data_IF_301943886571
#
_entry.id   IF_301943886571
#
_cell.length_a   1.000
_cell.length_b   1.000
_cell.length_c   1.000
_cell.angle_alpha   90.00
_cell.angle_beta   90.00
_cell.angle_gamma   90.00
#
_symmetry.space_group_name_H-M   'P 1'
#
loop_
_entity.id
_entity.type
_entity.pdbx_description
1 polymer ?
#
# COMPACT_ATOMS: atom_id res chain seq x y z
N UNK A 1 6.25 11.96 22.29
CA UNK A 1 6.79 12.71 21.55
C UNK A 1 8.78 12.17 20.78
N UNK A 2 9.22 11.30 20.92
CA UNK A 2 9.81 10.96 20.21
C UNK A 2 10.11 9.56 18.89
N UNK A 3 8.93 9.36 18.34
CA UNK A 3 8.95 8.97 16.96
C UNK A 3 8.50 9.53 15.83
N UNK A 4 8.60 10.85 15.63
CA UNK A 4 8.70 11.46 14.69
C UNK A 4 9.22 11.84 13.43
N UNK A 5 11.02 11.93 14.26
CA UNK A 5 12.22 12.63 13.84
C UNK A 5 12.57 11.55 12.99
N UNK A 6 12.46 10.43 12.82
CA UNK A 6 13.41 9.16 11.81
C UNK A 6 12.72 9.22 10.53
N UNK A 7 11.56 9.90 10.39
CA UNK A 7 10.57 9.43 9.20
C UNK A 7 11.24 10.45 7.93
N UNK A 8 11.69 11.77 8.31
CA UNK A 8 11.52 12.68 6.87
C UNK A 8 13.11 12.12 6.31
N UNK A 9 14.01 11.33 6.67
CA UNK A 9 14.72 11.26 5.62
C UNK A 9 15.26 9.90 4.67
N UNK A 10 13.93 8.56 4.97
CA UNK A 10 14.09 7.47 4.28
C UNK A 10 12.90 7.87 3.42
N UNK A 11 11.92 8.44 3.36
CA UNK A 11 10.91 9.16 2.33
C UNK A 11 11.58 9.91 1.34
N UNK A 12 12.01 9.99 1.28
CA UNK A 12 13.00 10.73 0.08
C UNK A 12 13.76 9.89 -1.14
N UNK A 13 14.43 9.00 -0.55
CA UNK A 13 14.71 8.19 -1.24
C UNK A 13 14.26 7.27 -2.47
N UNK A 14 12.97 6.97 -2.52
CA UNK A 14 12.19 5.91 -2.63
C UNK A 14 11.31 6.05 -4.30
N UNK A 15 10.89 7.98 -3.61
CA UNK A 15 9.98 8.12 -5.31
C UNK A 15 10.96 8.65 -6.53
N UNK A 16 12.18 8.35 -6.71
CA UNK A 16 13.03 8.56 -7.98
C UNK A 16 12.81 7.69 -9.00
N UNK A 17 12.57 6.43 -8.65
CA UNK A 17 13.14 5.05 -9.48
C UNK A 17 11.96 4.63 -10.19
N UNK A 18 10.61 5.28 -9.95
CA UNK A 18 9.65 4.40 -10.55
C UNK A 18 8.95 4.98 -12.01
N UNK A 19 9.42 5.95 -12.31
CA UNK A 19 8.90 6.48 -13.64
C UNK A 19 8.95 6.64 -14.98
N UNK A 20 9.68 5.31 -15.12
CA UNK A 20 9.78 4.72 -17.03
C UNK A 20 9.07 3.85 -17.40
N UNK A 21 8.39 2.27 -16.13
CA UNK A 21 8.37 1.26 -16.99
C UNK A 21 7.29 0.68 -16.59
N UNK A 22 6.23 0.43 -17.11
CA UNK A 22 4.80 -0.10 -16.74
C UNK A 22 3.53 1.14 -16.72
N UNK A 23 3.47 1.58 -18.16
CA UNK A 23 1.62 1.69 -18.27
C UNK A 23 1.94 0.93 -19.37
N UNK A 24 0.63 -0.07 -19.29
CA UNK A 24 0.10 -0.84 -20.64
C UNK A 24 -0.58 -0.40 -20.74
N UNK A 25 -1.22 0.43 -21.78
CA UNK A 25 -2.09 0.91 -21.77
C UNK A 25 -2.57 2.26 -22.72
N UNK A 26 -1.22 2.05 -24.08
CA UNK A 26 -1.26 2.81 -25.31
C UNK A 26 -1.40 1.92 -26.53
N UNK A 27 -2.46 1.52 -27.36
CA UNK A 27 -2.52 1.46 -28.26
C UNK A 27 -1.96 2.05 -29.66
N UNK A 28 -0.75 1.42 -29.72
CA UNK A 28 0.32 2.35 -31.12
C UNK A 28 -0.89 1.72 -32.27
N UNK A 29 -1.21 3.34 -33.07
CA UNK A 29 -1.42 3.10 -34.11
C UNK A 29 -0.88 2.19 -34.96
N UNK A 30 -1.97 1.29 -36.08
CA UNK A 30 -1.33 0.11 -36.58
C UNK A 30 -1.29 1.16 -38.34
N UNK A 31 -0.77 2.38 -38.47
CA UNK A 31 -0.65 2.88 -39.31
C UNK A 31 0.67 3.37 -39.97
N UNK A 32 1.67 3.32 -39.12
CA UNK A 32 2.91 3.75 -39.23
C UNK A 32 4.16 2.96 -39.37
N UNK A 33 3.92 1.52 -39.57
CA UNK A 33 4.41 0.22 -39.74
C UNK A 33 4.94 0.37 -41.19
N UNK A 34 3.98 0.47 -41.98
CA UNK A 34 4.08 0.71 -43.00
C UNK A 34 4.69 1.90 -44.08
N UNK A 35 5.02 2.45 -43.44
CA UNK A 35 5.50 4.30 -44.05
C UNK A 35 7.45 3.77 -43.58
N UNK A 36 7.53 2.91 -42.26
CA UNK A 36 8.98 2.71 -41.99
C UNK A 36 9.29 1.43 -43.32
N UNK A 37 8.75 0.50 -43.48
CA UNK A 37 9.27 -0.51 -44.84
C UNK A 37 9.37 0.03 -45.70
N UNK A 38 8.36 1.23 -46.18
CA UNK A 38 8.71 1.93 -47.62
C UNK A 38 10.33 2.47 -47.15
N UNK A 39 10.42 3.43 -45.99
CA UNK A 39 12.04 3.74 -46.41
C UNK A 39 12.97 2.77 -45.90
N UNK A 40 12.83 1.82 -45.59
CA UNK A 40 13.66 0.68 -45.80
C UNK A 40 14.52 0.00 -46.79
N UNK A 41 13.41 0.20 -47.98
CA UNK A 41 13.41 -0.10 -49.36
C UNK A 41 14.46 0.60 -50.14
N UNK A 42 14.01 1.95 -49.70
CA UNK A 42 15.18 2.60 -50.56
C UNK A 42 16.98 3.26 -50.16
N UNK A 43 16.96 2.38 -48.91
CA UNK A 43 18.17 2.46 -48.37
C UNK A 43 19.52 1.44 -48.87
N UNK A 44 18.67 0.46 -49.43
CA UNK A 44 19.79 -1.00 -49.39
C UNK A 44 20.78 -0.54 -50.63
N UNK A 45 21.05 0.45 -51.27
CA UNK A 45 21.53 0.88 -52.65
C UNK A 45 22.69 1.28 -52.05
N UNK A 46 23.32 1.74 -50.59
CA UNK A 46 24.64 2.07 -50.59
C UNK A 46 24.81 1.49 -49.17
N UNK A 47 26.07 1.43 -48.74
CA UNK A 47 26.48 0.32 -46.91
C UNK A 47 26.03 1.08 -46.15
N UNK A 48 25.16 2.07 -45.98
CA UNK A 48 24.39 2.62 -45.13
C UNK A 48 23.42 1.43 -44.35
N UNK A 49 22.73 0.76 -45.14
CA UNK A 49 21.45 0.05 -45.45
C UNK A 49 22.06 -1.12 -44.48
N UNK A 50 23.12 -1.23 -44.15
CA UNK A 50 23.41 -2.90 -43.33
C UNK A 50 23.20 -2.42 -42.07
N UNK A 51 24.21 -1.66 -41.64
CA UNK A 51 24.39 -1.01 -40.14
C UNK A 51 22.99 -0.91 -39.63
N UNK A 52 21.67 0.27 -40.52
CA UNK A 52 20.39 0.25 -40.18
C UNK A 52 19.89 -1.09 -39.44
N UNK A 53 19.76 -2.20 -40.40
CA UNK A 53 18.98 -3.63 -40.78
C UNK A 53 19.87 -4.42 -39.74
N UNK A 54 21.29 -4.44 -39.39
CA UNK A 54 21.46 -5.17 -37.93
C UNK A 54 21.49 -3.79 -36.81
N UNK A 55 21.47 -2.81 -36.69
CA UNK A 55 20.74 -2.14 -35.30
C UNK A 55 19.12 -2.76 -34.94
N UNK A 56 18.36 -2.79 -35.96
CA UNK A 56 17.02 -2.83 -35.93
C UNK A 56 17.01 -4.39 -35.47
N UNK A 57 17.64 -5.77 -36.13
CA UNK A 57 17.70 -6.71 -35.59
C UNK A 57 18.35 -6.71 -34.19
N UNK A 58 19.47 -5.98 -33.43
CA UNK A 58 19.92 -5.91 -32.24
C UNK A 58 19.03 -5.68 -31.32
N UNK A 59 18.24 -4.11 -31.89
CA UNK A 59 17.50 -3.69 -30.98
C UNK A 59 15.91 -4.52 -30.44
N UNK A 60 15.56 -5.49 -31.71
CA UNK A 60 14.38 -6.30 -31.45
C UNK A 60 15.09 -7.43 -30.34
N UNK A 61 15.96 -8.13 -30.64
CA UNK A 61 16.44 -9.36 -29.71
C UNK A 61 16.36 -8.64 -28.02
N UNK A 62 16.95 -7.31 -28.10
CA UNK A 62 16.93 -6.91 -27.06
C UNK A 62 15.48 -6.72 -26.16
N UNK A 63 14.86 -5.97 -26.91
CA UNK A 63 13.21 -6.12 -26.71
C UNK A 63 12.58 -7.28 -26.46
N UNK A 64 12.75 -8.14 -26.88
CA UNK A 64 12.76 -9.49 -26.84
C UNK A 64 13.21 -10.35 -25.49
N UNK A 65 14.18 -10.41 -25.37
CA UNK A 65 15.09 -10.64 -24.53
C UNK A 65 14.69 -9.85 -22.93
N UNK A 66 13.89 -8.51 -22.95
CA UNK A 66 13.78 -8.10 -21.93
C UNK A 66 12.64 -8.59 -21.98
N UNK A 67 11.35 -8.81 -22.68
CA UNK A 67 9.72 -8.90 -22.50
C UNK A 67 9.67 -10.53 -21.83
N UNK A 68 10.72 -11.32 -22.13
CA UNK A 68 10.70 -12.44 -21.44
C UNK A 68 11.96 -12.79 -20.35
N UNK A 69 12.12 -11.44 -19.78
CA UNK A 69 12.21 -11.90 -18.51
C UNK A 69 11.36 -12.52 -17.39
N UNK A 70 11.92 -13.63 -16.81
CA UNK A 70 10.79 -14.41 -15.62
C UNK A 70 10.56 -12.93 -15.05
N UNK A 71 9.45 -12.90 -14.40
CA UNK A 71 9.05 -11.77 -13.55
C UNK A 71 9.36 -12.08 -11.94
N UNK A 72 10.02 -11.70 -11.08
CA UNK A 72 9.93 -12.33 -9.84
C UNK A 72 9.23 -12.71 -9.37
N UNK A 73 9.13 -13.59 -8.15
CA UNK A 73 8.02 -14.65 -7.90
C UNK A 73 8.20 -13.85 -6.15
N UNK A 74 8.77 -13.32 -5.96
CA UNK A 74 8.83 -12.46 -4.65
C UNK A 74 9.55 -11.19 -4.51
N UNK A 75 9.42 -10.93 -3.39
CA UNK A 75 9.84 -9.46 -3.25
C UNK A 75 10.36 -9.43 -1.76
N UNK A 76 11.31 -8.71 -1.18
CA UNK A 76 11.34 -7.75 0.14
C UNK A 76 10.26 -6.78 0.41
N UNK A 77 9.56 -6.61 1.50
CA UNK A 77 8.43 -5.61 1.46
C UNK A 77 8.81 -5.17 3.46
N UNK A 78 8.87 -3.93 3.56
CA UNK A 78 9.01 -3.53 5.54
C UNK A 78 7.30 -3.21 5.62
N UNK A 79 7.10 -4.28 6.72
CA UNK A 79 5.85 -3.64 7.61
C UNK A 79 5.61 -2.39 8.27
N UNK A 80 4.74 -1.51 7.83
CA UNK A 80 4.54 -0.03 8.13
C UNK A 80 4.59 -0.41 9.56
N UNK A 81 4.02 -1.24 10.83
CA UNK A 81 3.25 -1.39 11.95
C UNK A 81 5.41 -1.40 12.79
N UNK A 82 5.71 -2.62 12.49
CA UNK A 82 6.89 -3.55 13.61
C UNK A 82 8.21 -2.92 12.91
N UNK A 83 7.87 -2.54 11.47
CA UNK A 83 9.42 -1.88 11.03
C UNK A 83 10.18 -3.44 10.89
N UNK A 84 9.52 -4.52 10.34
CA UNK A 84 10.59 -5.60 10.33
C UNK A 84 10.17 -6.14 8.96
N UNK A 85 11.37 -6.35 8.23
CA UNK A 85 11.00 -6.97 6.70
C UNK A 85 10.85 -8.48 6.58
N UNK A 86 9.98 -8.42 5.33
CA UNK A 86 9.74 -10.25 5.18
C UNK A 86 9.70 -9.91 3.74
N UNK A 87 9.50 -11.57 3.32
CA UNK A 87 9.28 -11.79 1.81
C UNK A 87 8.38 -12.05 1.65
N UNK A 88 7.60 -11.67 0.55
CA UNK A 88 6.24 -12.38 0.00
C UNK A 88 6.16 -12.24 -1.23
N UNK A 89 4.89 -12.70 -1.62
CA UNK A 89 4.93 -13.11 -3.48
C UNK A 89 4.57 -11.59 -3.94
N UNK A 90 5.36 -11.35 -5.17
CA UNK A 90 5.43 -10.38 -5.79
C UNK A 90 4.18 -9.93 -5.92
N UNK A 91 3.18 -10.64 -6.52
CA UNK A 91 1.95 -10.01 -6.78
C UNK A 91 0.86 -9.42 -5.08
N UNK A 92 1.91 -9.80 -4.02
CA UNK A 92 1.01 -9.39 -2.82
C UNK A 92 1.59 -8.41 -1.91
N UNK A 93 2.69 -7.90 -2.35
CA UNK A 93 3.75 -6.72 -1.97
C UNK A 93 2.63 -5.76 -1.26
N UNK A 94 1.63 -5.61 -1.68
CA UNK A 94 1.04 -4.10 -0.97
C UNK A 94 -0.67 -4.99 -0.15
N UNK A 95 -0.37 -5.90 -0.71
CA UNK A 95 -1.81 -6.75 0.47
C UNK A 95 -1.40 -8.01 0.91
N UNK A 96 -1.00 -8.04 1.68
CA UNK A 96 -0.01 -8.68 2.92
C UNK A 96 -0.06 -8.88 4.45
N UNK A 97 -0.39 -9.57 5.18
CA UNK A 97 -0.53 -9.91 6.85
C UNK A 97 1.35 -10.13 7.50
N UNK A 98 1.15 -9.06 8.03
CA UNK A 98 2.57 -9.21 8.63
C UNK A 98 2.55 -10.79 9.80
N UNK A 99 3.53 -11.52 9.51
CA UNK A 99 3.86 -12.70 9.91
C UNK A 99 4.69 -12.44 11.37
N UNK A 100 4.89 -11.21 11.80
CA UNK A 100 5.55 -10.69 13.55
C UNK A 100 4.56 -9.87 14.16
N UNK A 101 3.77 -9.24 13.87
CA UNK A 101 2.62 -8.67 13.86
C UNK A 101 1.11 -8.77 13.93
N UNK A 102 1.55 -9.50 13.14
CA UNK A 102 -0.12 -9.97 12.32
C UNK A 102 -1.36 -8.65 11.81
N UNK A 103 -0.26 -7.23 11.58
CA UNK A 103 -1.13 -6.11 10.99
C UNK A 103 -0.91 -6.12 9.35
N UNK A 104 -2.43 -6.01 9.09
CA UNK A 104 -2.17 -5.99 7.66
C UNK A 104 -1.32 -4.84 7.04
N UNK A 105 -0.51 -5.25 5.97
CA UNK A 105 0.06 -4.10 4.86
C UNK A 105 -0.13 -4.13 3.55
N UNK A 106 -1.25 -3.23 3.06
CA UNK A 106 -1.84 -2.46 2.01
C UNK A 106 -2.58 -1.36 2.14
N UNK A 107 -2.04 -0.42 1.37
CA UNK A 107 -2.32 1.15 1.08
C UNK A 107 -2.83 1.61 -0.07
N UNK A 108 -3.64 1.84 -0.87
CA UNK A 108 -3.99 3.42 -1.00
C UNK A 108 -3.20 4.75 -1.32
N UNK A 109 -2.83 5.07 -2.55
CA UNK A 109 -2.19 6.03 -2.68
C UNK A 109 -2.48 7.72 -1.89
N UNK A 110 -3.61 7.83 -1.66
CA UNK A 110 -3.48 8.38 -0.37
C UNK A 110 -3.90 8.20 1.39
N UNK A 111 -2.91 6.76 1.56
CA UNK A 111 -2.81 6.19 2.25
C UNK A 111 -3.79 5.52 3.39
N UNK A 112 -5.44 5.64 2.84
CA UNK A 112 -6.54 3.96 3.36
C UNK A 112 -5.85 2.85 2.80
N UNK A 113 -6.35 2.08 4.04
CA UNK A 113 -6.31 0.67 3.31
C UNK A 113 -7.02 0.33 2.10
N UNK A 114 -6.49 -0.60 1.55
CA UNK A 114 -6.99 -0.95 -0.03
C UNK A 114 -8.26 -2.30 0.11
N UNK A 115 -8.27 -2.54 1.06
CA UNK A 115 -9.36 -3.00 1.94
C UNK A 115 -10.14 -2.99 2.86
N UNK A 116 -11.88 -2.57 2.83
CA UNK A 116 -12.42 -2.36 3.97
C UNK A 116 -11.72 -3.21 5.15
N UNK A 117 -11.75 -2.69 6.36
CA UNK A 117 -11.17 -3.52 7.75
C UNK A 117 -12.06 -3.33 8.85
N UNK A 118 -13.11 -4.29 8.68
CA UNK A 118 -14.09 -4.71 9.41
C UNK A 118 -14.16 -3.87 11.07
N UNK A 119 -12.86 -4.73 11.64
CA UNK A 119 -12.35 -4.19 12.87
C UNK A 119 -12.21 -3.28 12.87
N UNK A 120 -11.79 -2.04 12.40
CA UNK A 120 -11.62 -0.76 12.55
C UNK A 120 -13.23 0.08 13.21
N UNK A 121 -14.62 -1.04 12.69
CA UNK A 121 -15.91 -0.29 12.97
C UNK A 121 -16.73 -0.93 13.48
N UNK A 122 -16.27 -2.11 13.90
CA UNK A 122 -16.87 -3.65 14.51
C UNK A 122 -16.33 -3.54 15.82
N UNK A 123 -16.14 -3.26 17.08
CA UNK A 123 -15.20 -3.97 18.44
C UNK A 123 -15.45 -5.28 18.33
N UNK A 124 -16.64 -5.97 18.23
CA UNK A 124 -16.39 -7.00 18.07
C UNK A 124 -15.24 -7.87 17.84
N UNK A 125 -14.68 -7.67 16.73
CA UNK A 125 -13.89 -7.89 15.72
C UNK A 125 -12.59 -7.65 16.22
N UNK A 126 -12.27 -7.24 17.26
CA UNK A 126 -11.13 -6.92 17.34
C UNK A 126 -10.29 -7.62 18.16
N UNK A 127 -9.55 -7.75 18.33
CA UNK A 127 -8.68 -8.77 19.36
C UNK A 127 -8.87 -8.64 20.62
N UNK A 128 -8.81 -8.87 21.78
CA UNK A 128 -9.23 -8.18 22.85
C UNK A 128 -7.96 -8.58 23.48
N UNK A 129 -7.46 -6.87 23.70
CA UNK A 129 -5.84 -7.13 24.30
C UNK A 129 -6.34 -7.24 25.70
N UNK A 130 -6.08 -8.02 26.64
CA UNK A 130 -5.74 -8.28 27.82
C UNK A 130 -4.95 -7.04 28.95
N UNK A 131 -5.28 -6.00 29.41
CA UNK A 131 -4.20 -5.14 29.96
C UNK A 131 -3.02 -5.70 30.57
N UNK A 132 -2.10 -5.74 29.90
CA UNK A 132 -0.64 -5.93 30.18
C UNK A 132 -0.59 -5.79 31.76
N UNK A 133 -0.80 -6.90 32.48
CA UNK A 133 -0.64 -6.84 34.23
C UNK A 133 -0.81 -8.30 35.05
N UNK A 134 -1.68 -9.13 34.01
CA UNK A 134 -1.53 -10.49 35.14
C UNK A 134 -0.38 -11.45 34.10
N UNK A 135 0.41 -12.24 34.99
CA UNK A 135 1.22 -13.13 34.73
C UNK A 135 0.31 -14.68 34.07
N UNK A 136 1.24 -14.47 32.30
CA UNK A 136 0.53 -16.03 31.69
C UNK A 136 0.18 -16.73 32.66
N UNK A 137 -0.97 -17.30 33.42
CA UNK A 137 -1.05 -18.53 33.52
C UNK A 137 -1.67 -19.34 32.63
N UNK A 138 -1.33 -20.38 32.15
CA UNK A 138 -1.56 -21.42 31.10
C UNK A 138 -2.78 -22.37 31.41
N UNK A 139 -2.81 -22.51 32.85
CA UNK A 139 -4.32 -23.20 33.21
C UNK A 139 -5.38 -22.87 33.21
N UNK A 140 -5.85 -20.87 33.11
CA UNK A 140 -7.12 -20.58 33.09
C UNK A 140 -6.97 -19.83 32.08
N UNK A 141 -8.84 -20.55 31.39
CA UNK A 141 -9.35 -19.84 30.96
C UNK A 141 -9.34 -18.42 30.60
N UNK A 142 -8.96 -17.80 29.64
CA UNK A 142 -8.67 -16.10 29.35
C UNK A 142 -10.30 -16.00 29.42
N UNK A 143 -10.71 -15.43 30.37
CA UNK A 143 -12.08 -14.90 30.70
C UNK A 143 -12.24 -13.43 29.81
N UNK A 144 -11.76 -13.44 28.19
CA UNK A 144 -11.61 -12.08 27.83
C UNK A 144 -12.96 -11.06 28.44
N UNK A 145 -13.30 -9.97 29.14
CA UNK A 145 -14.80 -9.55 28.93
C UNK A 145 -14.29 -8.23 28.07
N UNK A 146 -15.47 -8.34 27.24
CA UNK A 146 -15.99 -7.51 25.83
C UNK A 146 -16.64 -6.15 26.80
N UNK A 147 -16.43 -4.89 26.47
CA UNK A 147 -16.49 -3.87 26.70
C UNK A 147 -17.62 -3.68 26.97
N UNK A 148 -18.76 -4.98 25.69
CA UNK A 148 -19.96 -4.67 25.95
C UNK A 148 -20.64 -5.81 27.13
N UNK A 149 -19.93 -6.28 27.91
CA UNK A 149 -20.36 -6.81 29.19
C UNK A 149 -19.86 -6.24 30.44
N UNK A 150 -19.08 -4.93 30.61
CA UNK A 150 -18.82 -3.83 31.20
C UNK A 150 -19.56 -2.49 31.43
N UNK A 151 -20.54 -2.25 30.50
CA UNK A 151 -21.01 -1.28 30.25
C UNK A 151 -22.09 -1.74 30.20
N UNK A 152 -23.39 -1.13 30.98
CA UNK A 152 -25.00 -0.94 31.04
C UNK A 152 -25.53 -0.68 29.29
N UNK A 153 -26.42 -0.79 28.71
CA UNK A 153 -27.31 -0.99 27.16
C UNK A 153 -26.98 0.64 27.34
N UNK A 154 -27.41 1.64 28.22
CA UNK A 154 -27.86 3.19 27.98
C UNK A 154 -26.19 3.71 27.53
N UNK A 155 -25.29 3.20 28.21
CA UNK A 155 -23.58 3.69 28.25
C UNK A 155 -22.69 3.20 26.91
N UNK A 156 -23.07 1.51 26.48
CA UNK A 156 -22.30 0.87 25.54
C UNK A 156 -23.56 2.29 24.26
N UNK A 157 -24.20 2.34 24.13
CA UNK A 157 -24.77 2.83 22.83
C UNK A 157 -24.19 4.34 23.07
N UNK A 158 -24.08 5.21 24.16
CA UNK A 158 -23.03 6.47 24.12
C UNK A 158 -21.50 6.24 23.25
N UNK A 159 -20.70 4.95 24.11
CA UNK A 159 -19.63 4.73 23.88
C UNK A 159 -20.10 4.79 22.11
N UNK A 160 -20.57 4.01 21.32
CA UNK A 160 -21.09 3.35 19.99
C UNK A 160 -21.25 5.10 19.47
N UNK A 161 -21.95 5.93 19.89
CA UNK A 161 -22.08 7.05 18.92
C UNK A 161 -21.30 8.01 19.29
N UNK A 162 -20.12 8.20 20.02
CA UNK A 162 -18.78 8.93 20.30
C UNK A 162 -17.92 8.48 19.20
N UNK A 163 -18.03 7.26 18.96
CA UNK A 163 -16.83 6.39 18.70
C UNK A 163 -17.37 6.81 17.17
N UNK A 164 -18.50 6.80 16.52
CA UNK A 164 -18.69 6.82 14.85
C UNK A 164 -18.99 8.65 14.98
N UNK A 165 -19.17 9.40 15.56
CA UNK A 165 -19.29 10.98 15.86
C UNK A 165 -17.76 10.66 15.28
N UNK A 166 -16.53 10.37 16.34
CA UNK A 166 -15.29 10.82 16.09
C UNK A 166 -14.92 10.41 14.74
N UNK A 167 -15.07 9.24 14.11
CA UNK A 167 -14.87 8.99 12.87
C UNK A 167 -14.80 9.19 11.93
N UNK A 168 -16.44 9.63 11.96
CA UNK A 168 -16.95 11.17 10.84
C UNK A 168 -16.36 12.01 10.89
N UNK A 169 -15.76 12.14 12.09
CA UNK A 169 -15.23 13.93 11.36
C UNK A 169 -14.54 14.65 10.57
N UNK A 170 -14.71 15.58 10.06
CA UNK A 170 -13.71 16.29 8.78
C UNK A 170 -13.18 17.51 9.60
N UNK A 171 -12.38 18.24 9.40
CA UNK A 171 -11.84 19.42 9.29
C UNK A 171 -12.63 20.33 8.85
N UNK A 172 -12.68 21.47 9.14
CA UNK A 172 -13.07 22.82 8.47
C UNK A 172 -11.96 23.25 7.70
N UNK A 173 -10.92 23.45 8.30
CA UNK A 173 -9.11 23.39 8.04
C UNK A 173 -8.23 22.61 8.13
N UNK A 174 -8.04 21.81 7.13
CA UNK A 174 -6.94 20.83 7.00
C UNK A 174 -5.61 21.06 8.03
N UNK A 175 -5.19 22.13 7.86
CA UNK A 175 -4.17 22.60 8.60
C UNK A 175 -4.22 23.23 10.51
N UNK A 176 -5.45 22.98 10.46
CA UNK A 176 -5.89 22.98 12.34
C UNK A 176 -6.88 21.82 12.52
N UNK A 177 -6.51 20.69 11.36
CA UNK A 177 -6.80 19.40 12.26
C UNK A 177 -6.98 19.46 13.62
N UNK A 178 -5.74 18.90 14.03
CA UNK A 178 -4.98 18.76 15.58
C UNK A 178 -5.59 19.83 16.65
N UNK A 179 -6.32 21.01 16.22
CA UNK A 179 -6.88 21.82 17.14
C UNK A 179 -8.30 21.89 16.97
N UNK A 180 -9.39 21.41 16.07
CA UNK A 180 -10.36 21.22 15.50
C UNK A 180 -10.97 19.82 16.51
N UNK A 181 -10.13 18.85 15.94
CA UNK A 181 -10.40 17.19 17.06
C UNK A 181 -10.40 17.44 18.29
N UNK A 182 -9.48 18.28 18.98
CA UNK A 182 -10.03 18.10 20.26
C UNK A 182 -10.94 18.79 20.84
N UNK A 183 -10.99 20.13 20.07
CA UNK A 183 -12.56 20.60 20.97
C UNK A 183 -13.83 19.77 20.48
N UNK A 184 -13.64 19.03 19.03
CA UNK A 184 -14.87 18.01 19.26
C UNK A 184 -15.42 16.89 20.12
N UNK A 185 -14.01 16.53 20.23
CA UNK A 185 -14.03 15.80 21.07
C UNK A 185 -14.23 15.78 22.64
N UNK A 186 -13.96 17.21 22.72
CA UNK A 186 -14.22 17.89 24.37
C UNK A 186 -15.87 17.88 24.25
N UNK A 187 -15.92 18.09 22.90
CA UNK A 187 -17.92 18.90 22.74
C UNK A 187 -18.82 16.99 22.93
N UNK A 188 -17.72 16.13 22.65
CA UNK A 188 -18.33 14.52 22.88
C UNK A 188 -18.63 13.99 24.35
N UNK A 189 -17.44 14.44 24.71
CA UNK A 189 -17.61 14.38 26.06
C UNK A 189 -18.84 14.52 27.18
#
# INVERSE_FOLDING_TARGET
>A
PLLHSRRGLRFRFSLFFSFFLFNPSIPLPMEDVGALVAAYSQGLAGGLGVTVCAAAAAGGVLLYKIARRPKPTHTTVNCWFCNQDTVVPYGNRNCWDCPNCEQYNGFEENGDYNKPIPAQYMENLNHVISGSGAFYDPTKPQQWVSSQVLLCKKCNNHQTMKIKQLASFSPREEGKYDEEIEVYKHYLE
#
